data_IF_820238596018
#
_entry.id   IF_820238596018
#
_cell.length_a   1.000
_cell.length_b   1.000
_cell.length_c   1.000
_cell.angle_alpha   90.00
_cell.angle_beta   90.00
_cell.angle_gamma   90.00
#
_symmetry.space_group_name_H-M   'P 1'
#
loop_
_entity.id
_entity.type
_entity.pdbx_description
1 polymer ?
#
# COMPACT_ATOMS: atom_id res chain seq x y z
N UNK A 1 -20.18 49.88 19.02
CA UNK A 1 -20.97 48.85 19.27
C UNK A 1 -21.05 48.23 17.71
N UNK A 2 -21.20 49.13 16.97
CA UNK A 2 -21.00 48.53 15.58
C UNK A 2 -19.79 47.45 14.90
N UNK A 3 -18.81 47.71 15.40
CA UNK A 3 -17.26 47.06 14.90
C UNK A 3 -17.32 45.59 15.45
N UNK A 4 -17.97 45.60 16.73
CA UNK A 4 -17.83 44.27 17.78
C UNK A 4 -18.74 43.12 16.96
N UNK A 5 -19.91 43.64 16.81
CA UNK A 5 -21.08 43.03 16.03
C UNK A 5 -20.65 42.59 14.62
N UNK A 6 -20.16 43.63 13.42
CA UNK A 6 -19.48 43.05 12.38
C UNK A 6 -18.49 41.89 12.47
N UNK A 7 -17.32 41.92 13.73
CA UNK A 7 -15.80 40.86 14.24
C UNK A 7 -16.91 39.96 14.48
N UNK A 8 -17.60 39.84 15.37
CA UNK A 8 -18.60 38.80 15.53
C UNK A 8 -19.43 37.85 14.49
N UNK A 9 -19.78 38.81 13.70
CA UNK A 9 -20.54 37.93 12.64
C UNK A 9 -19.62 37.30 11.60
N UNK A 10 -18.05 38.04 11.31
CA UNK A 10 -17.21 37.33 10.61
C UNK A 10 -16.98 36.25 10.88
N UNK A 11 -16.29 35.58 12.41
CA UNK A 11 -15.77 34.74 12.89
C UNK A 11 -16.91 33.67 13.09
N UNK A 12 -18.53 33.85 13.26
CA UNK A 12 -19.22 33.07 12.96
C UNK A 12 -19.29 32.33 11.68
N UNK A 13 -19.41 33.46 10.64
CA UNK A 13 -18.87 32.89 9.46
C UNK A 13 -17.81 32.08 8.79
N UNK A 14 -16.80 32.13 9.59
CA UNK A 14 -15.72 31.48 9.74
C UNK A 14 -15.68 30.39 10.33
N UNK A 15 -16.30 30.52 11.05
CA UNK A 15 -16.24 28.85 11.74
C UNK A 15 -17.41 27.88 11.40
N UNK A 16 -18.13 28.59 10.85
CA UNK A 16 -18.73 27.49 9.91
C UNK A 16 -18.13 27.06 8.61
N UNK A 17 -17.42 28.28 8.14
CA UNK A 17 -16.42 27.33 6.47
C UNK A 17 -16.13 26.42 7.40
N UNK A 18 -14.83 26.41 8.07
CA UNK A 18 -13.98 25.82 8.53
C UNK A 18 -14.67 24.75 9.12
N UNK A 19 -15.77 24.29 9.62
CA UNK A 19 -16.34 23.29 10.17
C UNK A 19 -17.47 22.47 8.66
N UNK A 20 -17.54 23.37 7.77
CA UNK A 20 -18.24 22.83 6.34
C UNK A 20 -17.04 22.01 6.13
N UNK A 21 -15.53 23.01 6.16
CA UNK A 21 -14.75 21.71 4.75
C UNK A 21 -14.20 20.68 5.97
N UNK A 22 -13.95 20.82 7.36
CA UNK A 22 -13.71 19.96 7.92
C UNK A 22 -14.58 18.62 7.67
N UNK A 23 -15.70 18.89 7.44
CA UNK A 23 -17.16 18.14 7.33
C UNK A 23 -16.96 17.10 6.05
N UNK A 24 -16.70 17.92 4.90
CA UNK A 24 -16.39 17.75 3.88
C UNK A 24 -15.40 16.85 3.65
N UNK A 25 -14.29 17.32 3.93
CA UNK A 25 -13.03 16.30 4.41
C UNK A 25 -12.93 14.67 5.09
N UNK A 26 -14.14 14.90 6.19
CA UNK A 26 -14.30 13.58 6.83
C UNK A 26 -15.48 13.05 6.02
N UNK A 27 -16.24 13.67 5.16
CA UNK A 27 -17.64 12.90 4.19
C UNK A 27 -16.90 12.37 3.41
N UNK A 28 -15.79 12.99 2.93
CA UNK A 28 -15.23 12.36 1.74
C UNK A 28 -13.89 11.81 1.79
N UNK A 29 -13.69 11.30 2.45
CA UNK A 29 -12.46 9.91 2.93
C UNK A 29 -13.88 9.04 2.12
N UNK A 30 -13.29 8.66 0.71
CA UNK A 30 -14.16 7.33 -0.17
C UNK A 30 -13.93 6.37 0.47
N UNK A 31 -15.14 5.00 0.57
CA UNK A 31 -14.77 4.06 1.36
C UNK A 31 -13.64 3.33 0.85
N UNK A 32 -13.34 3.58 -0.63
CA UNK A 32 -12.40 2.80 -0.76
C UNK A 32 -11.02 2.81 -0.37
N UNK A 33 -10.51 4.26 -0.42
CA UNK A 33 -9.11 4.76 0.32
C UNK A 33 -9.15 4.46 1.47
N UNK A 34 -10.07 3.92 2.70
CA UNK A 34 -10.00 3.53 3.55
C UNK A 34 -9.40 1.89 4.09
N UNK A 35 -10.43 1.28 2.36
CA UNK A 35 -10.24 -0.28 2.62
C UNK A 35 -8.85 -0.26 1.77
N UNK A 36 -8.63 0.62 1.42
CA UNK A 36 -6.94 0.39 0.52
C UNK A 36 -5.76 0.38 1.40
N UNK A 37 -5.87 1.47 2.33
CA UNK A 37 -5.48 1.85 3.68
C UNK A 37 -5.22 0.66 4.71
N UNK A 38 -5.99 0.31 4.69
CA UNK A 38 -6.08 -1.12 5.56
C UNK A 38 -5.80 -2.30 5.09
N UNK A 39 -5.70 -2.82 4.07
CA UNK A 39 -5.66 -3.39 3.08
C UNK A 39 -3.61 -3.56 3.06
N UNK A 40 -2.86 -2.24 2.29
CA UNK A 40 -1.53 -1.82 2.52
C UNK A 40 -1.04 -2.40 3.84
N UNK A 41 -1.84 -1.98 5.14
CA UNK A 41 -1.31 -1.84 6.47
C UNK A 41 -0.95 -3.69 6.89
N UNK A 42 -2.19 -4.39 6.14
CA UNK A 42 -2.31 -5.47 6.39
C UNK A 42 -1.38 -6.08 5.98
N UNK A 43 -0.96 -5.65 4.45
CA UNK A 43 -0.01 -5.90 3.54
C UNK A 43 1.58 -5.98 4.06
N UNK A 44 2.05 -4.78 5.01
CA UNK A 44 3.13 -4.02 5.89
C UNK A 44 3.56 -5.36 6.44
N UNK A 45 2.27 -5.39 7.23
CA UNK A 45 2.69 -6.14 8.52
C UNK A 45 3.04 -7.84 8.27
N UNK A 46 2.47 -8.44 7.16
CA UNK A 46 2.66 -9.51 7.03
C UNK A 46 3.87 -9.58 5.85
N UNK A 47 4.54 -9.01 5.18
CA UNK A 47 5.46 -8.63 4.77
C UNK A 47 7.02 -8.48 5.92
N UNK A 48 6.50 -7.79 6.96
CA UNK A 48 7.65 -7.12 7.77
C UNK A 48 7.84 -8.87 8.73
N UNK A 49 6.78 -9.31 8.97
CA UNK A 49 6.98 -10.93 9.80
C UNK A 49 7.51 -11.71 8.98
N UNK A 50 7.47 -11.53 7.34
CA UNK A 50 8.00 -12.27 6.52
C UNK A 50 9.79 -12.53 6.30
N UNK A 51 9.75 -11.32 6.10
CA UNK A 51 11.38 -10.34 6.07
C UNK A 51 12.17 -10.30 7.49
N UNK A 52 11.35 -10.57 8.38
CA UNK A 52 11.80 -10.67 9.82
C UNK A 52 12.29 -12.31 9.74
N UNK A 53 11.26 -13.19 9.60
CA UNK A 53 11.32 -14.64 9.68
C UNK A 53 12.44 -15.13 9.01
N UNK A 54 12.78 -15.10 7.83
CA UNK A 54 13.88 -15.02 6.38
C UNK A 54 14.75 -14.61 7.79
N UNK A 55 14.81 -13.05 7.80
CA UNK A 55 16.63 -12.89 8.62
C UNK A 55 17.05 -13.33 9.53
N UNK A 56 16.04 -13.94 10.38
CA UNK A 56 16.19 -14.52 11.86
C UNK A 56 16.65 -16.10 11.48
N UNK A 57 16.33 -17.15 9.91
CA UNK A 57 16.43 -18.24 9.33
C UNK A 57 18.29 -17.84 8.55
N UNK A 58 18.62 -17.29 8.30
CA UNK A 58 19.89 -16.92 7.89
C UNK A 58 20.75 -17.25 8.61
N UNK A 59 21.34 -17.99 9.66
CA UNK A 59 22.25 -18.70 10.02
C UNK A 59 21.46 -20.57 9.56
N UNK A 60 20.19 -21.21 9.72
CA UNK A 60 20.39 -22.45 9.21
C UNK A 60 20.07 -22.64 7.85
N UNK A 61 19.55 -21.48 7.15
CA UNK A 61 19.80 -21.39 5.51
C UNK A 61 21.04 -21.07 4.83
N UNK A 62 21.70 -21.32 3.92
CA UNK A 62 22.91 -20.98 3.68
C UNK A 62 22.80 -19.47 2.77
N UNK A 63 23.33 -18.67 3.21
CA UNK A 63 22.87 -17.07 3.17
C UNK A 63 22.85 -16.91 1.47
N UNK A 64 23.02 -17.29 0.41
CA UNK A 64 22.77 -17.17 -0.92
C UNK A 64 21.41 -17.13 -1.34
N UNK A 65 20.37 -18.42 -0.26
CA UNK A 65 19.01 -18.94 -0.53
C UNK A 65 18.45 -18.01 0.16
N UNK A 66 19.16 -17.20 1.21
CA UNK A 66 18.44 -16.48 1.97
C UNK A 66 18.16 -14.95 1.67
N UNK A 67 19.22 -14.29 0.97
CA UNK A 67 19.49 -13.49 0.12
C UNK A 67 18.30 -12.83 -0.82
N UNK A 68 18.81 -13.69 -1.98
CA UNK A 68 16.97 -13.60 -2.82
C UNK A 68 15.91 -13.28 -2.63
N UNK A 69 14.96 -13.99 -1.71
CA UNK A 69 13.89 -13.91 -1.29
C UNK A 69 13.79 -12.28 -0.25
N UNK A 70 14.93 -12.22 0.65
CA UNK A 70 15.14 -11.32 1.27
C UNK A 70 14.94 -9.84 1.09
N UNK A 71 15.86 -9.99 -0.61
CA UNK A 71 15.73 -8.53 -1.52
C UNK A 71 14.45 -8.37 -1.97
N UNK A 72 13.74 -9.36 -2.49
CA UNK A 72 12.56 -9.51 -2.88
C UNK A 72 11.23 -8.90 -1.77
N UNK A 73 11.23 -9.67 -0.45
CA UNK A 73 10.26 -8.98 0.26
C UNK A 73 10.84 -7.49 0.66
N UNK A 74 11.99 -7.27 0.93
CA UNK A 74 12.63 -5.84 1.21
C UNK A 74 12.21 -4.77 0.01
N UNK A 75 12.30 -5.53 -0.91
CA UNK A 75 11.82 -4.38 -2.15
C UNK A 75 10.32 -4.42 -1.74
N UNK A 76 9.50 -5.35 -1.54
CA UNK A 76 7.73 -5.03 -1.72
C UNK A 76 7.88 -4.08 -0.20
N UNK A 77 8.51 -4.58 0.28
CA UNK A 77 8.63 -3.66 1.81
C UNK A 77 8.49 -1.98 1.41
N UNK A 78 9.58 -1.60 1.08
CA UNK A 78 9.85 -0.46 0.40
C UNK A 78 8.96 0.31 -0.87
N UNK A 79 8.05 -0.64 -1.60
CA UNK A 79 7.48 0.19 -2.54
C UNK A 79 5.62 0.51 -2.19
N UNK A 80 5.35 -0.83 -0.84
CA UNK A 80 4.22 -0.42 -0.25
C UNK A 80 4.24 0.05 1.02
N UNK A 81 4.99 0.23 1.47
CA UNK A 81 5.43 1.33 2.48
C UNK A 81 5.61 2.46 1.94
N UNK A 82 6.38 2.95 1.09
CA UNK A 82 6.39 4.31 0.35
C UNK A 82 4.99 4.60 0.09
N UNK A 83 3.94 3.62 -0.91
CA UNK A 83 2.47 4.33 -1.28
C UNK A 83 2.18 4.36 0.08
N UNK A 84 1.89 3.46 1.55
CA UNK A 84 1.19 3.70 2.30
C UNK A 84 1.29 5.19 2.97
N UNK A 85 2.63 5.76 3.07
CA UNK A 85 3.04 6.84 3.74
C UNK A 85 2.73 8.37 2.70
N UNK A 86 2.47 8.08 1.64
CA UNK A 86 2.27 9.03 0.54
C UNK A 86 1.03 8.56 0.33
N UNK A 87 0.26 7.81 0.72
CA UNK A 87 -1.41 8.02 0.66
C UNK A 87 -1.27 7.84 -0.66
N UNK A 88 -0.44 7.18 -1.62
CA UNK A 88 -0.55 6.97 -2.87
C UNK A 88 -1.89 6.45 -3.27
N UNK A 89 -2.88 7.28 -4.63
CA UNK A 89 -3.84 6.88 -5.17
C UNK A 89 -3.66 5.72 -6.35
N UNK A 90 -4.22 4.70 -5.84
CA UNK A 90 -3.56 3.06 -7.52
C UNK A 90 -4.63 3.77 -8.73
N UNK A 91 -5.60 4.42 -8.40
CA UNK A 91 -6.25 4.76 -9.62
C UNK A 91 -5.55 5.86 -10.47
N UNK A 92 -4.52 6.93 -10.19
CA UNK A 92 -4.15 7.61 -10.37
C UNK A 92 -2.35 6.55 -10.88
N UNK A 93 -2.42 5.31 -11.07
CA UNK A 93 -1.50 5.15 -11.27
C UNK A 93 -2.04 3.95 -12.54
N UNK A 94 -2.84 3.66 -12.09
CA UNK A 94 -3.96 2.89 -13.49
C UNK A 94 -3.83 3.90 -14.34
N UNK A 95 -4.59 4.58 -14.18
CA UNK A 95 -4.83 5.57 -15.20
C UNK A 95 -3.54 5.89 -16.00
N UNK A 96 -2.79 6.89 -15.36
CA UNK A 96 -1.25 6.63 -15.80
C UNK A 96 -0.38 5.71 -16.60
N UNK A 97 -0.42 4.69 -16.31
CA UNK A 97 -0.34 3.06 -16.77
C UNK A 97 -0.80 2.93 -18.57
N UNK A 98 -2.31 3.17 -18.35
CA UNK A 98 -2.72 3.25 -19.77
C UNK A 98 -3.13 4.50 -20.33
N UNK A 99 -2.83 6.01 -19.75
CA UNK A 99 -3.57 6.86 -20.44
C UNK A 99 -2.39 7.72 -21.08
N UNK A 100 -0.94 7.93 -20.60
CA UNK A 100 0.46 8.41 -20.63
C UNK A 100 1.28 7.61 -21.61
N UNK A 101 1.52 8.36 -22.74
CA UNK A 101 2.49 7.71 -23.68
C UNK A 101 3.77 7.78 -23.69
N UNK A 102 4.45 8.19 -22.34
CA UNK A 102 5.68 8.22 -22.13
C UNK A 102 6.26 7.04 -21.48
N UNK A 103 7.14 6.14 -21.74
CA UNK A 103 6.88 4.85 -21.47
C UNK A 103 7.85 4.63 -19.98
N UNK A 104 8.73 5.56 -19.76
CA UNK A 104 9.00 5.64 -18.71
C UNK A 104 8.09 6.13 -17.13
N UNK A 105 6.90 6.54 -17.21
CA UNK A 105 6.14 7.05 -16.45
C UNK A 105 5.11 5.66 -16.68
N UNK A 106 5.14 5.07 -17.39
CA UNK A 106 4.29 3.81 -17.54
C UNK A 106 4.65 2.47 -16.77
N UNK A 107 6.01 2.65 -17.00
CA UNK A 107 7.01 1.45 -16.53
C UNK A 107 7.22 2.18 -14.30
N UNK A 108 7.09 3.17 -14.30
CA UNK A 108 6.66 3.70 -12.57
C UNK A 108 5.53 3.44 -12.58
N UNK A 109 4.60 3.85 -12.46
CA UNK A 109 3.45 3.58 -12.91
C UNK A 109 2.97 2.02 -12.34
N UNK A 110 3.49 1.11 -13.20
CA UNK A 110 3.31 -0.09 -12.75
C UNK A 110 3.83 -0.93 -12.16
N UNK A 111 5.04 -0.56 -11.53
CA UNK A 111 6.03 -0.62 -10.83
C UNK A 111 4.96 -0.26 -9.04
N UNK A 112 4.87 0.72 -9.56
CA UNK A 112 3.61 0.96 -7.69
C UNK A 112 2.66 -0.15 -7.68
N UNK A 113 2.13 0.30 -9.08
CA UNK A 113 0.15 -0.94 -8.46
C UNK A 113 0.40 -2.01 -8.70
N UNK A 114 1.53 -2.85 -9.45
CA UNK A 114 1.76 -4.34 -9.48
C UNK A 114 2.75 -4.66 -8.25
N UNK A 115 3.90 -3.63 -8.22
CA UNK A 115 5.47 -4.26 -7.41
C UNK A 115 5.11 -4.83 -6.65
N UNK A 116 4.54 -4.24 -5.16
CA UNK A 116 4.43 -5.04 -3.99
C UNK A 116 3.30 -6.64 -4.35
N UNK A 117 3.42 -6.46 -5.07
CA UNK A 117 2.57 -7.37 -5.20
C UNK A 117 3.40 -8.60 -6.02
N UNK A 118 4.19 -8.14 -7.29
CA UNK A 118 4.73 -9.40 -7.77
C UNK A 118 6.12 -9.38 -6.87
N UNK A 119 6.43 -8.38 -5.99
CA UNK A 119 7.61 -9.18 -5.06
C UNK A 119 7.31 -9.94 -4.20
N UNK A 120 6.03 -9.61 -3.49
CA UNK A 120 5.94 -10.20 -2.42
C UNK A 120 5.63 -11.90 -3.31
N UNK A 121 5.45 -12.34 -4.02
CA UNK A 121 5.24 -13.56 -5.12
C UNK A 121 6.26 -14.39 -5.26
N UNK A 122 7.35 -13.20 -5.86
CA UNK A 122 8.88 -13.72 -5.83
C UNK A 122 9.51 -13.87 -4.46
N UNK A 123 9.42 -13.09 -3.68
CA UNK A 123 9.56 -13.46 -2.28
C UNK A 123 9.19 -14.77 -1.99
N UNK A 124 8.31 -15.32 -1.79
CA UNK A 124 7.71 -16.43 -1.90
C UNK A 124 8.61 -17.53 -2.71
N UNK A 125 8.17 -17.30 -3.97
CA UNK A 125 8.52 -18.65 -4.54
C UNK A 125 10.34 -18.97 -4.84
N UNK A 126 11.09 -17.65 -4.39
CA UNK A 126 12.48 -18.10 -3.81
C UNK A 126 12.55 -18.41 -2.59
N UNK A 127 11.52 -19.05 -1.82
CA UNK A 127 12.07 -18.94 -0.57
C UNK A 127 12.15 -19.97 -0.19
N UNK A 128 13.71 -20.10 1.18
CA UNK A 128 14.30 -21.71 1.01
C UNK A 128 13.05 -22.18 2.06
N UNK A 129 12.80 -23.65 2.15
CA UNK A 129 12.21 -24.60 2.95
C UNK A 129 12.79 -24.38 4.36
N UNK A 130 11.91 -24.03 5.17
CA UNK A 130 12.68 -23.43 6.83
C UNK A 130 12.39 -24.82 7.63
N UNK A 131 13.33 -25.61 8.12
CA UNK A 131 13.16 -26.59 9.05
C UNK A 131 12.90 -26.53 10.45
N UNK A 132 12.76 -25.33 10.77
CA UNK A 132 12.55 -25.08 11.99
C UNK A 132 10.74 -24.57 12.49
N UNK A 133 10.36 -25.39 13.12
CA UNK A 133 9.02 -25.58 13.18
C UNK A 133 7.80 -24.04 12.85
N UNK A 134 8.24 -23.23 14.25
CA UNK A 134 7.72 -21.83 14.56
C UNK A 134 8.25 -21.14 13.61
N UNK A 135 9.28 -21.07 13.64
CA UNK A 135 9.83 -20.08 12.09
C UNK A 135 9.19 -20.27 10.42
N UNK A 136 9.54 -21.50 10.11
CA UNK A 136 8.98 -22.15 9.40
C UNK A 136 6.89 -22.20 8.74
N UNK A 137 6.44 -22.03 10.20
CA UNK A 137 4.96 -21.62 10.16
C UNK A 137 4.80 -20.16 10.03
N UNK A 138 5.71 -19.48 10.93
CA UNK A 138 5.39 -17.96 10.67
C UNK A 138 5.23 -17.25 9.64
N UNK A 139 6.81 -17.58 9.01
CA UNK A 139 7.17 -17.89 7.86
C UNK A 139 6.26 -17.72 6.37
N UNK A 140 5.73 -19.12 6.52
CA UNK A 140 4.55 -19.59 5.33
C UNK A 140 3.52 -18.80 5.61
N UNK A 141 2.23 -18.68 6.65
CA UNK A 141 1.55 -17.91 6.33
C UNK A 141 1.91 -16.53 6.30
N UNK A 142 2.84 -15.89 6.96
CA UNK A 142 3.28 -14.06 6.53
C UNK A 142 3.36 -14.23 5.05
N UNK A 143 4.06 -15.03 4.57
CA UNK A 143 4.31 -15.32 2.93
C UNK A 143 3.03 -14.99 2.00
N UNK A 144 1.97 -16.23 2.19
CA UNK A 144 0.97 -16.33 1.92
C UNK A 144 0.00 -15.51 2.06
N UNK A 145 -0.14 -14.91 3.01
CA UNK A 145 -1.30 -13.74 3.28
C UNK A 145 -0.81 -12.60 2.93
N UNK A 146 0.75 -12.32 2.66
CA UNK A 146 1.91 -10.86 1.89
C UNK A 146 0.94 -11.13 0.42
N UNK A 147 1.33 -12.25 -0.10
CA UNK A 147 0.92 -12.92 -1.64
C UNK A 147 -0.80 -12.05 -2.13
N UNK A 148 -1.80 -12.61 -0.91
CA UNK A 148 -2.75 -13.21 -1.20
C UNK A 148 -3.46 -11.33 -0.95
N UNK A 149 -2.91 -10.73 0.07
CA UNK A 149 -3.32 -9.56 0.22
C UNK A 149 -3.09 -8.26 -1.22
N UNK A 150 -1.70 -8.71 -0.95
CA UNK A 150 -0.85 -7.76 -2.36
C UNK A 150 -1.86 -8.04 -3.33
N UNK A 151 -2.67 -8.85 -3.84
CA UNK A 151 -3.45 -9.35 -5.05
C UNK A 151 -4.21 -8.50 -4.74
N UNK A 152 -5.27 -8.81 -3.69
CA UNK A 152 -6.56 -8.65 -3.58
C UNK A 152 -6.56 -6.71 -3.65
N UNK A 153 -5.46 -6.41 -2.74
CA UNK A 153 -5.31 -4.94 -3.06
C UNK A 153 -5.15 -4.52 -4.89
N UNK A 154 -4.32 -4.73 -5.32
CA UNK A 154 -4.13 -4.86 -6.86
C UNK A 154 -5.17 -4.78 -7.36
N UNK A 155 -5.64 -5.77 -7.31
CA UNK A 155 -7.34 -6.04 -8.05
C UNK A 155 -8.33 -4.84 -7.82
N UNK A 156 -8.04 -4.68 -6.60
CA UNK A 156 -8.95 -3.35 -6.19
C UNK A 156 -8.86 -2.45 -6.57
N UNK A 157 -7.13 -1.30 -6.88
CA UNK A 157 -6.76 -0.32 -7.55
C UNK A 157 -7.41 -0.85 -8.84
N UNK A 158 -6.96 -1.42 -9.70
CA UNK A 158 -7.04 -1.92 -11.15
C UNK A 158 -8.86 -1.64 -11.04
N UNK A 159 -9.63 -2.83 -10.42
CA UNK A 159 -11.34 -2.69 -10.56
C UNK A 159 -11.71 -0.66 -10.56
N UNK A 160 -10.93 -0.08 -9.74
CA UNK A 160 -11.44 1.36 -9.20
C UNK A 160 -11.16 1.79 -10.35
N UNK A 161 -10.01 1.70 -11.16
CA UNK A 161 -9.11 2.61 -12.09
C UNK A 161 -10.22 2.17 -13.38
N UNK A 162 -10.53 1.01 -13.88
CA UNK A 162 -11.37 0.67 -14.63
C UNK A 162 -12.68 1.44 -14.90
N UNK A 163 -13.10 1.76 -13.48
CA UNK A 163 -14.19 1.78 -12.93
C UNK A 163 -14.52 3.55 -13.66
N UNK A 164 -13.30 4.13 -13.13
CA UNK A 164 -13.06 5.54 -13.30
C UNK A 164 -12.76 5.81 -14.40
N UNK A 165 -12.11 4.67 -15.31
CA UNK A 165 -11.69 5.21 -16.73
C UNK A 165 -13.15 5.28 -18.22
N UNK A 166 -14.22 4.71 -17.31
CA UNK A 166 -15.12 4.16 -18.29
C UNK A 166 -16.62 4.89 -18.31
N UNK A 167 -16.03 5.93 -17.07
CA UNK A 167 -17.42 7.15 -16.22
C UNK A 167 -16.91 8.44 -17.09
#
# INVERSE_FOLDING_TARGET
METFEKAKEEAEKFSDRVQKEVRERLTTQDPYNRVIQQLRTAHLVALTIAVLTLYLSWREVSFIFVLIPLLFGSGALGIVGFRWYKQADGRADFNSLFGNNKPAIKATSGIFLFGGFLLSLLAQWFAPDLDSSLIGLLFGLSSHASVLIGAVCTAIEVYEGIKLKNR
#
